data_IF_504662786372
#
_entry.id   IF_504662786372
#
_cell.length_a   1.000
_cell.length_b   1.000
_cell.length_c   1.000
_cell.angle_alpha   90.00
_cell.angle_beta   90.00
_cell.angle_gamma   90.00
#
_symmetry.space_group_name_H-M   'P 1'
#
loop_
_entity.id
_entity.type
_entity.pdbx_description
1 polymer ?
#
# COMPACT_ATOMS: atom_id res chain seq x y z
N UNK A 1 -12.20 5.62 -13.90
CA UNK A 1 -11.70 4.35 -14.11
C UNK A 1 -13.18 3.22 -14.48
N UNK A 2 -12.89 2.41 -14.98
CA UNK A 2 -13.52 1.07 -15.56
C UNK A 2 -13.43 -0.07 -15.04
N UNK A 3 -14.36 -0.78 -14.12
CA UNK A 3 -14.22 -2.20 -14.30
C UNK A 3 -14.66 -3.07 -16.01
N UNK A 4 -13.65 -3.86 -16.25
CA UNK A 4 -14.22 -5.04 -17.33
C UNK A 4 -14.39 -6.07 -17.17
N UNK A 5 -15.11 -6.84 -17.12
CA UNK A 5 -15.68 -8.13 -17.23
C UNK A 5 -14.84 -8.97 -18.27
N UNK A 6 -14.18 -10.10 -18.47
CA UNK A 6 -13.98 -10.21 -19.42
C UNK A 6 -14.56 -11.28 -20.08
N UNK A 7 -14.91 -11.80 -21.59
CA UNK A 7 -15.39 -13.12 -21.96
C UNK A 7 -15.14 -14.15 -21.56
N UNK A 8 -15.93 -14.81 -21.36
CA UNK A 8 -16.01 -16.57 -20.74
C UNK A 8 -15.41 -17.59 -22.12
N UNK A 9 -14.08 -16.87 -22.16
CA UNK A 9 -13.64 -17.81 -23.78
C UNK A 9 -12.93 -19.30 -22.92
N UNK A 10 -12.33 -19.37 -21.70
CA UNK A 10 -11.78 -20.24 -21.29
C UNK A 10 -12.12 -19.88 -19.65
N UNK A 11 -11.90 -21.12 -18.82
CA UNK A 11 -11.65 -21.43 -17.51
C UNK A 11 -10.95 -20.07 -16.46
N UNK A 12 -10.00 -20.10 -17.49
CA UNK A 12 -9.03 -18.50 -16.08
C UNK A 12 -9.88 -17.02 -16.88
N UNK A 13 -10.39 -16.92 -17.50
CA UNK A 13 -10.79 -15.68 -18.20
C UNK A 13 -11.84 -15.74 -18.01
N UNK A 14 -13.04 -16.59 -17.28
CA UNK A 14 -14.55 -16.48 -17.15
C UNK A 14 -14.79 -15.93 -16.06
N UNK A 15 -14.17 -15.98 -14.55
CA UNK A 15 -13.92 -14.83 -13.50
C UNK A 15 -13.16 -13.68 -13.52
N UNK A 16 -12.52 -13.36 -14.71
CA UNK A 16 -11.25 -12.25 -14.40
C UNK A 16 -11.99 -11.07 -15.03
N UNK A 17 -11.62 -10.28 -13.56
CA UNK A 17 -12.37 -8.77 -13.83
C UNK A 17 -10.67 -7.75 -13.76
N UNK A 18 -10.87 -7.17 -14.95
CA UNK A 18 -9.64 -6.15 -14.68
C UNK A 18 -10.40 -4.85 -14.87
N UNK A 19 -9.13 -3.58 -13.98
CA UNK A 19 -9.19 -2.57 -13.69
C UNK A 19 -8.40 -1.68 -15.01
N UNK A 20 -9.33 -0.80 -15.80
CA UNK A 20 -8.72 0.17 -17.06
C UNK A 20 -8.45 1.41 -16.48
N UNK A 21 -7.71 2.20 -16.53
CA UNK A 21 -7.40 3.01 -16.97
C UNK A 21 -6.88 4.10 -17.83
N UNK A 22 -8.12 4.65 -19.03
CA UNK A 22 -7.25 5.19 -19.96
C UNK A 22 -6.31 6.36 -19.91
N UNK A 23 -6.23 6.91 -18.62
CA UNK A 23 -5.58 8.27 -18.29
C UNK A 23 -3.76 7.71 -18.22
N UNK A 24 -3.64 6.33 -18.35
CA UNK A 24 -2.44 6.33 -17.69
C UNK A 24 -1.30 6.36 -19.24
N UNK A 25 -0.28 6.86 -18.86
CA UNK A 25 0.92 6.76 -19.66
C UNK A 25 0.96 5.65 -19.94
N UNK A 26 1.10 5.07 -21.70
CA UNK A 26 1.29 3.71 -22.26
C UNK A 26 3.19 3.78 -22.38
N UNK A 27 4.13 4.35 -22.37
CA UNK A 27 5.29 4.66 -22.48
C UNK A 27 6.32 3.97 -21.27
N UNK A 28 7.20 4.48 -21.47
CA UNK A 28 8.63 3.92 -20.46
C UNK A 28 8.19 4.65 -19.50
N UNK A 29 8.46 4.61 -18.49
CA UNK A 29 9.04 5.16 -16.95
C UNK A 29 9.93 6.05 -17.88
N UNK A 30 10.19 7.10 -16.45
CA UNK A 30 11.21 7.94 -16.60
C UNK A 30 12.81 6.85 -15.85
N UNK A 31 13.67 7.21 -16.43
CA UNK A 31 14.77 5.68 -16.61
C UNK A 31 15.13 6.73 -15.21
N UNK A 32 15.80 8.18 -15.35
CA UNK A 32 16.58 8.22 -14.07
C UNK A 32 15.89 7.98 -13.09
N UNK A 33 14.70 7.98 -12.67
CA UNK A 33 13.73 7.33 -11.51
C UNK A 33 13.96 6.29 -11.47
N UNK A 34 14.42 5.22 -11.90
CA UNK A 34 13.86 3.68 -11.75
C UNK A 34 15.27 2.95 -11.30
N UNK A 35 15.07 2.28 -10.47
CA UNK A 35 16.50 1.07 -9.83
C UNK A 35 15.66 -0.43 -10.17
N UNK A 36 17.53 -0.73 -10.74
CA UNK A 36 17.29 -2.50 -10.32
C UNK A 36 16.85 -3.05 -9.43
N UNK A 37 15.57 -3.78 -9.19
CA UNK A 37 15.30 -4.78 -7.86
C UNK A 37 15.03 -5.99 -8.29
N UNK A 38 16.21 -6.04 -7.01
CA UNK A 38 16.94 -7.91 -7.41
C UNK A 38 15.62 -8.46 -6.20
N UNK A 39 15.25 -9.83 -6.78
CA UNK A 39 14.32 -10.41 -6.24
C UNK A 39 14.68 -11.45 -5.03
N UNK A 40 14.91 -11.35 -3.68
CA UNK A 40 15.37 -12.30 -2.70
C UNK A 40 14.71 -13.58 -2.89
N UNK A 41 13.54 -14.00 -3.28
CA UNK A 41 12.34 -14.71 -3.12
C UNK A 41 12.24 -15.22 -1.53
N UNK A 42 12.05 -14.17 -1.08
CA UNK A 42 11.58 -14.58 1.08
C UNK A 42 12.94 -14.94 1.59
N UNK A 43 13.89 -14.93 1.03
CA UNK A 43 15.48 -15.32 1.64
C UNK A 43 15.65 -14.32 2.35
N UNK A 44 16.46 -14.31 3.57
CA UNK A 44 17.54 -13.47 4.28
C UNK A 44 18.98 -13.58 3.89
N UNK A 45 19.76 -12.71 4.33
CA UNK A 45 21.59 -12.62 4.39
C UNK A 45 21.79 -13.95 4.55
N UNK A 46 21.31 -14.93 4.98
CA UNK A 46 21.83 -16.55 4.99
C UNK A 46 20.89 -17.33 4.05
N UNK A 47 20.30 -17.05 3.40
CA UNK A 47 19.78 -17.74 2.12
C UNK A 47 18.60 -18.38 3.14
N UNK A 48 18.15 -18.44 4.11
CA UNK A 48 17.15 -19.50 4.61
C UNK A 48 15.93 -18.16 4.44
N UNK A 49 14.76 -19.11 4.32
CA UNK A 49 13.41 -18.70 3.88
C UNK A 49 13.21 -18.16 5.18
N UNK A 50 12.79 -16.51 5.15
CA UNK A 50 11.96 -15.69 6.26
C UNK A 50 10.63 -15.26 6.18
N UNK A 51 10.46 -15.06 4.62
CA UNK A 51 9.19 -15.32 3.94
C UNK A 51 8.76 -15.91 3.06
N UNK A 52 7.80 -17.06 3.69
CA UNK A 52 7.17 -17.88 2.35
C UNK A 52 6.13 -17.37 1.43
N UNK A 53 6.47 -18.41 0.44
CA UNK A 53 5.14 -18.14 -0.55
C UNK A 53 5.61 -16.88 -1.80
N UNK A 54 7.19 -16.71 -1.07
CA UNK A 54 7.52 -15.39 -2.14
C UNK A 54 8.58 -16.13 -3.64
N UNK A 55 8.83 -15.69 -4.94
CA UNK A 55 9.96 -16.19 -5.54
C UNK A 55 8.91 -16.61 -7.37
N UNK A 56 9.92 -16.28 -7.72
CA UNK A 56 9.24 -15.79 -9.40
C UNK A 56 8.80 -14.48 -10.24
N UNK A 57 8.37 -14.85 -10.44
CA UNK A 57 7.20 -13.47 -11.08
C UNK A 57 7.96 -12.70 -12.17
N UNK A 58 7.12 -11.72 -12.65
CA UNK A 58 7.54 -11.07 -13.79
C UNK A 58 8.91 -10.15 -13.27
N UNK A 59 10.24 -9.85 -13.86
CA UNK A 59 11.09 -8.53 -13.68
C UNK A 59 10.03 -7.04 -13.74
N UNK A 60 10.60 -6.10 -12.51
CA UNK A 60 10.21 -5.35 -12.29
C UNK A 60 11.29 -3.98 -12.00
N UNK A 61 11.32 -3.47 -12.35
CA UNK A 61 12.50 -2.33 -11.76
C UNK A 61 11.29 -1.16 -10.62
N UNK A 62 12.09 -0.65 -9.63
CA UNK A 62 11.90 0.26 -8.87
C UNK A 62 11.40 1.46 -9.16
N UNK A 63 10.61 2.27 -8.84
CA UNK A 63 10.35 3.65 -9.28
C UNK A 63 10.43 4.36 -8.09
N UNK A 64 11.77 5.18 -8.19
CA UNK A 64 11.88 5.64 -6.63
C UNK A 64 10.78 6.87 -6.66
N UNK A 65 10.08 6.83 -5.42
CA UNK A 65 8.83 7.55 -4.81
C UNK A 65 9.36 8.46 -3.79
N UNK A 66 9.09 10.08 -4.13
CA UNK A 66 9.16 10.84 -2.93
C UNK A 66 7.66 10.84 -1.86
N UNK A 67 8.51 10.48 -1.03
CA UNK A 67 7.76 10.24 0.34
C UNK A 67 8.29 10.82 1.57
N UNK A 68 8.70 12.09 0.95
CA UNK A 68 9.39 12.91 1.87
C UNK A 68 8.56 14.46 1.13
N UNK A 69 8.60 14.63 0.59
CA UNK A 69 7.54 15.65 -0.26
C UNK A 69 8.30 17.37 0.17
N UNK A 70 9.87 17.11 0.66
CA UNK A 70 10.50 17.95 1.37
C UNK A 70 11.02 19.33 0.51
N UNK A 71 10.08 19.43 -0.60
CA UNK A 71 10.63 20.41 -1.88
C UNK A 71 9.48 21.86 -1.59
N UNK A 72 9.66 22.33 -0.75
CA UNK A 72 8.84 23.43 -0.35
C UNK A 72 8.73 24.69 -0.80
N UNK A 73 7.43 25.38 -1.25
CA UNK A 73 6.88 26.44 -1.92
C UNK A 73 7.28 26.51 -3.40
N UNK A 74 8.30 25.37 -4.15
CA UNK A 74 8.03 25.22 -5.41
C UNK A 74 6.93 24.32 -6.35
N UNK A 75 6.29 25.25 -7.08
CA UNK A 75 5.54 24.59 -8.04
C UNK A 75 5.99 22.92 -8.60
N UNK A 76 4.63 22.59 -8.48
CA UNK A 76 5.16 21.20 -9.62
C UNK A 76 4.24 20.80 -10.38
N UNK A 77 3.98 20.97 -11.88
CA UNK A 77 3.14 20.10 -12.74
C UNK A 77 3.00 18.73 -12.68
N UNK A 78 2.07 18.14 -12.70
CA UNK A 78 2.01 16.63 -13.21
C UNK A 78 1.79 16.42 -14.90
N UNK A 79 3.25 15.60 -14.87
CA UNK A 79 3.29 15.17 -16.18
C UNK A 79 2.78 14.41 -16.86
N UNK A 80 2.57 13.56 -15.97
CA UNK A 80 2.13 12.24 -16.48
C UNK A 80 1.60 11.46 -15.27
N UNK A 81 0.36 10.63 -15.70
CA UNK A 81 0.03 9.51 -15.07
C UNK A 81 0.35 7.93 -15.00
N UNK A 82 1.41 7.31 -14.27
CA UNK A 82 2.00 6.12 -14.89
C UNK A 82 1.50 4.76 -13.82
N UNK A 83 1.55 3.28 -14.58
CA UNK A 83 1.31 2.17 -13.60
C UNK A 83 2.82 1.81 -12.93
N UNK A 84 2.54 1.58 -12.07
CA UNK A 84 3.41 1.36 -10.76
C UNK A 84 3.12 -0.62 -10.89
N UNK A 85 4.25 -1.40 -11.48
CA UNK A 85 4.27 -2.91 -10.94
C UNK A 85 4.71 -3.13 -9.38
N UNK A 86 5.44 -2.15 -8.39
CA UNK A 86 5.72 -2.55 -6.90
C UNK A 86 4.55 -2.10 -6.28
N UNK A 87 3.50 -1.79 -6.47
CA UNK A 87 2.49 -1.09 -5.47
C UNK A 87 1.09 -0.96 -6.14
N UNK A 88 -0.21 -0.82 -5.46
CA UNK A 88 -1.42 -1.10 -5.82
C UNK A 88 -1.62 0.21 -6.54
N UNK A 89 -1.36 1.59 -5.70
CA UNK A 89 -1.36 2.40 -6.53
C UNK A 89 -0.78 2.87 -7.66
N UNK A 90 -1.40 4.04 -8.33
CA UNK A 90 -0.81 4.52 -9.73
C UNK A 90 0.31 5.55 -9.09
N UNK A 91 1.33 5.91 -9.77
CA UNK A 91 2.40 7.07 -9.94
C UNK A 91 1.98 8.38 -10.64
N UNK A 92 2.20 9.54 -10.47
CA UNK A 92 2.37 10.88 -11.06
C UNK A 92 3.76 10.96 -10.98
N UNK A 93 4.45 11.31 -12.06
CA UNK A 93 5.52 11.98 -12.43
C UNK A 93 5.17 13.58 -12.32
N UNK A 94 6.03 14.17 -11.44
CA UNK A 94 6.09 15.77 -11.32
C UNK A 94 7.10 16.32 -12.10
N UNK A 95 6.99 17.31 -12.74
CA UNK A 95 7.71 18.24 -13.18
C UNK A 95 8.02 19.38 -12.11
N UNK A 96 8.88 19.74 -11.30
CA UNK A 96 9.00 21.62 -10.84
C UNK A 96 9.72 22.21 -11.65
N UNK A 97 9.20 23.66 -11.54
CA UNK A 97 9.65 24.82 -11.80
C UNK A 97 11.50 24.44 -11.74
N UNK A 98 11.92 24.22 -11.04
CA UNK A 98 13.06 24.28 -11.52
C UNK A 98 14.06 23.09 -12.50
N UNK A 99 13.05 22.66 -12.85
CA UNK A 99 13.50 20.88 -13.75
C UNK A 99 13.81 19.95 -13.48
N UNK A 100 13.36 19.78 -11.95
CA UNK A 100 13.58 18.65 -11.00
C UNK A 100 12.29 17.77 -11.45
N UNK A 101 12.43 16.21 -11.52
CA UNK A 101 11.25 15.30 -11.61
C UNK A 101 11.57 14.53 -10.40
N UNK A 102 9.97 14.19 -9.96
CA UNK A 102 10.10 13.65 -9.01
C UNK A 102 8.72 12.55 -9.29
N UNK A 103 8.76 11.39 -8.56
CA UNK A 103 7.02 10.50 -8.55
C UNK A 103 7.26 10.43 -7.47
N UNK A 104 5.57 10.41 -6.90
CA UNK A 104 4.79 10.59 -6.28
C UNK A 104 3.97 9.93 -6.25
N UNK A 105 3.33 9.13 -5.10
CA UNK A 105 1.39 8.28 -5.14
C UNK A 105 0.47 9.26 -5.78
N UNK A 106 0.17 9.23 -6.82
CA UNK A 106 -0.75 9.40 -7.36
C UNK A 106 -2.48 9.95 -6.26
N UNK A 107 -2.99 11.08 -6.15
CA UNK A 107 -4.21 10.83 -5.24
C UNK A 107 -5.02 10.71 -6.09
N UNK A 108 -6.05 10.70 -5.56
CA UNK A 108 -7.64 10.40 -5.93
C UNK A 108 -7.81 11.99 -6.67
N UNK A 109 -8.42 11.84 -8.20
CA UNK A 109 -9.04 13.35 -8.64
C UNK A 109 -8.09 14.04 -9.30
N UNK A 110 -6.76 13.79 -9.26
CA UNK A 110 -5.54 14.39 -9.59
C UNK A 110 -5.33 14.26 -11.82
N UNK A 111 -5.09 15.37 -12.38
CA UNK A 111 -5.11 15.26 -13.96
C UNK A 111 -3.64 15.97 -13.83
N UNK A 112 -3.55 14.97 -15.39
CA UNK A 112 -2.22 15.95 -16.10
C UNK A 112 -2.12 16.87 -16.35
N UNK A 113 -1.36 18.02 -15.89
CA UNK A 113 -0.96 19.33 -16.19
C UNK A 113 -1.46 20.24 -15.10
N UNK A 114 -2.16 19.81 -13.74
CA UNK A 114 -2.45 20.40 -12.59
C UNK A 114 -1.27 20.22 -12.14
N UNK A 115 -0.86 21.97 -11.19
CA UNK A 115 0.12 22.00 -10.32
C UNK A 115 -0.39 21.64 -8.77
N UNK A 116 1.19 21.20 -8.05
CA UNK A 116 0.65 20.70 -6.88
C UNK A 116 1.96 21.57 -6.07
N UNK A 117 1.58 21.72 -4.84
CA UNK A 117 2.46 22.34 -4.14
C UNK A 117 2.89 21.87 -3.07
N UNK A 118 4.21 21.79 -2.20
CA UNK A 118 4.17 21.39 -0.90
C UNK A 118 4.92 22.35 -0.39
N UNK A 119 4.49 22.19 1.50
CA UNK A 119 4.99 23.40 2.44
C UNK A 119 3.74 23.84 3.16
N UNK A 120 3.79 24.49 4.29
CA UNK A 120 3.26 25.39 5.46
C UNK A 120 2.06 25.98 4.82
N UNK A 121 2.01 26.73 3.47
CA UNK A 121 1.69 27.99 2.90
C UNK A 121 0.75 27.41 1.79
N UNK A 122 0.86 25.54 1.92
CA UNK A 122 0.58 25.13 0.28
C UNK A 122 -1.30 25.13 0.37
N UNK A 123 -2.44 25.43 -0.21
CA UNK A 123 -3.26 25.60 -0.43
C UNK A 123 -3.91 23.84 -0.23
N UNK A 124 -5.26 24.20 0.47
CA UNK A 124 -6.20 22.85 1.27
C UNK A 124 -6.60 22.35 -0.09
N UNK A 125 -5.83 21.71 -1.45
CA UNK A 125 -6.35 21.33 -2.71
C UNK A 125 -5.76 19.69 -2.41
N UNK A 126 -6.34 18.65 -3.09
CA UNK A 126 -6.20 17.24 -3.40
C UNK A 126 -4.57 17.08 -4.09
N UNK A 127 -3.88 16.58 -3.31
CA UNK A 127 -2.55 16.01 -3.84
C UNK A 127 -1.22 16.96 -3.32
N UNK A 128 -1.93 18.26 -2.32
CA UNK A 128 -0.77 19.07 -1.76
C UNK A 128 -0.31 18.18 -0.48
N UNK A 129 1.07 18.86 -0.19
CA UNK A 129 1.09 18.15 0.77
C UNK A 129 1.81 19.27 1.80
N UNK A 130 1.67 18.72 3.20
CA UNK A 130 1.87 19.66 4.62
C UNK A 130 2.31 19.58 5.87
N UNK A 131 2.77 19.81 6.87
CA UNK A 131 2.41 19.35 8.13
C UNK A 131 1.01 19.47 8.51
N UNK A 132 0.81 18.40 9.71
CA UNK A 132 -0.80 18.26 9.39
C UNK A 132 -1.09 18.96 10.42
N UNK A 133 0.12 19.97 11.34
CA UNK A 133 -0.49 21.16 12.12
C UNK A 133 -1.42 22.13 10.99
N UNK A 134 -0.70 22.16 9.96
CA UNK A 134 -1.76 23.26 9.02
C UNK A 134 -2.83 22.96 8.05
N UNK A 135 -3.00 21.47 8.78
CA UNK A 135 -4.35 20.38 8.09
C UNK A 135 -5.75 20.41 8.56
N UNK A 136 -6.72 21.61 8.63
CA UNK A 136 -8.24 21.74 9.06
C UNK A 136 -8.73 20.03 9.41
N UNK A 137 -9.03 19.93 10.77
CA UNK A 137 -9.76 18.79 11.22
C UNK A 137 -10.94 18.65 10.63
N UNK A 138 -11.13 17.24 10.48
CA UNK A 138 -11.86 16.56 9.71
C UNK A 138 -11.57 16.25 8.11
N UNK A 139 -10.85 16.75 7.76
CA UNK A 139 -9.85 16.50 6.64
C UNK A 139 -9.58 14.92 5.81
N UNK A 140 -9.89 14.20 5.32
CA UNK A 140 -9.38 13.39 4.24
C UNK A 140 -7.94 13.28 3.84
N UNK A 141 -6.63 13.16 4.35
CA UNK A 141 -5.19 12.93 3.96
C UNK A 141 -4.87 11.51 3.45
N UNK A 142 -3.87 11.29 3.03
CA UNK A 142 -2.87 10.33 2.66
C UNK A 142 -1.48 10.35 2.88
N UNK A 143 -1.02 9.09 2.83
CA UNK A 143 0.49 9.58 2.86
C UNK A 143 1.23 10.14 3.90
N UNK A 144 0.95 9.58 4.81
CA UNK A 144 0.96 10.21 6.08
C UNK A 144 2.36 10.16 6.71
N UNK A 145 3.28 10.71 7.55
CA UNK A 145 4.22 10.20 8.04
C UNK A 145 4.19 9.36 10.01
N UNK A 146 5.04 8.48 9.82
CA UNK A 146 4.94 9.05 11.52
C UNK A 146 5.53 9.23 12.59
N UNK A 147 6.95 9.47 12.05
CA UNK A 147 8.12 10.73 12.50
C UNK A 147 8.31 12.05 11.52
N UNK A 148 8.32 13.09 12.01
CA UNK A 148 8.58 14.02 11.36
C UNK A 148 10.31 14.09 9.93
N UNK A 149 10.10 13.81 9.04
CA UNK A 149 11.20 14.25 7.89
C UNK A 149 11.47 12.52 7.92
N UNK A 150 10.58 11.26 8.18
CA UNK A 150 10.57 10.01 7.84
C UNK A 150 10.53 9.83 6.84
N UNK A 151 9.58 10.45 6.12
CA UNK A 151 8.54 10.15 5.32
C UNK A 151 7.34 9.58 5.31
N UNK A 152 6.45 9.70 3.79
CA UNK A 152 4.98 8.68 4.28
C UNK A 152 4.79 7.20 4.52
N UNK A 153 4.28 7.00 5.53
CA UNK A 153 4.20 5.74 6.55
C UNK A 153 2.88 4.87 6.00
N UNK A 154 1.69 5.55 6.19
CA UNK A 154 0.27 5.54 6.31
C UNK A 154 -0.37 5.95 5.16
N UNK A 155 -1.45 5.19 4.67
CA UNK A 155 -2.73 5.14 3.65
C UNK A 155 -1.22 5.18 2.63
N UNK A 156 -1.05 4.44 1.99
CA UNK A 156 -0.27 4.43 0.72
C UNK A 156 -0.28 3.69 -0.59
N UNK A 157 -1.94 2.73 -0.06
CA UNK A 157 -1.79 1.91 -0.79
C UNK A 157 -3.44 2.11 -1.82
N UNK A 158 -3.41 1.80 -3.09
CA UNK A 158 -4.50 2.10 -3.80
C UNK A 158 -6.01 2.27 -2.93
N UNK A 159 -6.48 3.47 -3.26
CA UNK A 159 -8.13 3.89 -2.62
C UNK A 159 -8.41 3.45 -1.01
N UNK A 160 -6.44 4.05 -0.31
CA UNK A 160 -7.01 4.43 1.05
C UNK A 160 -6.50 5.82 1.58
N UNK A 161 -7.06 6.11 2.53
CA UNK A 161 -7.17 7.56 3.55
C UNK A 161 -7.25 7.12 4.74
N UNK A 162 -6.89 8.34 5.26
CA UNK A 162 -7.07 8.56 6.79
C UNK A 162 -8.14 9.63 7.34
N UNK A 163 -8.41 10.09 8.25
CA UNK A 163 -9.17 11.29 8.80
C UNK A 163 -8.67 11.78 9.87
N UNK A 164 -8.30 13.18 9.63
CA UNK A 164 -8.14 13.87 10.64
C UNK A 164 -9.10 14.27 12.11
N UNK A 165 -8.98 13.52 13.03
CA UNK A 165 -9.76 13.78 14.23
C UNK A 165 -9.95 15.08 14.86
N UNK A 166 -8.79 15.19 15.31
CA UNK A 166 -8.43 16.17 16.05
C UNK A 166 -7.27 17.02 16.43
N UNK A 167 -6.37 17.55 16.87
CA UNK A 167 -5.10 18.32 17.20
C UNK A 167 -5.30 18.39 18.46
N UNK A 168 -3.89 18.00 19.47
CA UNK A 168 -4.16 18.14 20.98
C UNK A 168 -2.82 18.79 21.15
N UNK A 169 -2.22 19.65 22.20
CA UNK A 169 -0.93 20.58 21.88
C UNK A 169 0.02 19.51 20.74
N UNK A 170 1.11 18.52 20.76
CA UNK A 170 1.88 18.15 19.89
C UNK A 170 1.95 17.13 18.86
N UNK A 171 0.27 16.79 19.21
CA UNK A 171 0.11 15.40 18.62
C UNK A 171 -1.48 15.65 17.49
N UNK A 172 -1.59 14.77 16.70
CA UNK A 172 -3.06 14.76 16.33
C UNK A 172 -3.19 13.46 16.13
N UNK A 173 -4.90 13.23 16.20
CA UNK A 173 -5.65 12.22 16.36
C UNK A 173 -5.64 11.87 15.13
N UNK A 174 -5.47 10.82 14.29
CA UNK A 174 -5.71 9.90 13.26
C UNK A 174 -6.33 8.77 13.19
N UNK A 175 -7.53 9.19 12.31
CA UNK A 175 -8.90 7.88 12.31
C UNK A 175 -8.01 7.47 10.76
N UNK A 176 -7.52 5.65 10.68
CA UNK A 176 -6.90 5.04 10.02
C UNK A 176 -8.08 4.04 9.22
N UNK A 177 -8.68 4.01 8.15
CA UNK A 177 -9.29 2.85 7.47
C UNK A 177 -9.50 1.71 8.26
N UNK A 178 -8.66 1.08 9.39
CA UNK A 178 -9.19 -0.01 9.68
C UNK A 178 -9.80 0.19 11.06
N UNK A 179 -10.09 1.89 11.21
CA UNK A 179 -10.93 1.90 12.40
C UNK A 179 -10.01 2.47 13.78
N UNK A 180 -8.60 1.71 13.52
CA UNK A 180 -7.72 2.16 14.48
C UNK A 180 -7.51 3.52 14.61
N UNK A 181 -7.52 4.11 16.35
CA UNK A 181 -7.17 5.52 16.13
C UNK A 181 -5.66 5.69 16.66
N UNK A 182 -5.00 6.19 16.22
CA UNK A 182 -3.37 6.41 16.68
C UNK A 182 -3.04 7.93 16.53
N UNK A 183 -2.18 8.46 17.73
CA UNK A 183 -1.59 9.73 17.49
C UNK A 183 -0.48 9.95 16.58
N UNK A 184 -0.09 10.57 16.25
CA UNK A 184 0.86 11.30 15.16
C UNK A 184 1.41 12.74 15.62
N UNK A 185 2.93 13.17 15.70
CA UNK A 185 3.30 14.55 15.88
C UNK A 185 2.73 15.26 15.11
N UNK A 186 2.21 16.27 15.09
CA UNK A 186 1.86 17.11 14.29
C UNK A 186 2.85 18.03 13.01
N UNK A 187 4.48 18.01 13.04
CA UNK A 187 5.03 18.30 12.70
C UNK A 187 5.07 17.35 11.64
N UNK A 188 4.38 15.95 11.33
CA UNK A 188 4.27 14.80 10.96
C UNK A 188 3.66 15.46 9.11
N UNK A 189 4.55 14.99 7.73
CA UNK A 189 3.78 15.60 6.93
C UNK A 189 2.83 15.00 6.53
N UNK A 190 1.40 15.58 5.49
CA UNK A 190 0.27 14.77 5.13
C UNK A 190 0.06 15.26 3.44
N UNK A 191 -0.65 14.40 2.59
CA UNK A 191 -0.95 14.72 1.50
C UNK A 191 -2.62 14.97 1.59
N UNK A 192 -3.06 16.01 1.14
CA UNK A 192 -4.50 15.96 1.11
C UNK A 192 -5.44 14.91 0.10
N UNK A 193 -6.21 14.38 0.86
CA UNK A 193 -7.12 13.99 0.04
C UNK A 193 -6.69 11.94 0.10
N UNK A 194 -7.24 11.68 -1.00
CA UNK A 194 -7.26 9.91 -0.46
C UNK A 194 -6.17 9.61 -2.42
N UNK A 195 -5.73 8.30 -1.48
CA UNK A 195 -4.90 7.62 -3.15
C UNK A 195 -5.55 6.99 -3.79
N UNK A 196 -5.31 7.16 -5.39
CA UNK A 196 -6.19 7.30 -6.38
C UNK A 196 -6.42 5.52 -6.57
N UNK A 197 -7.08 4.82 -7.91
CA UNK A 197 -6.91 3.61 -7.97
C UNK A 197 -7.63 2.68 -7.40
N UNK A 198 -8.53 2.99 -6.96
CA UNK A 198 -9.67 2.69 -5.72
C UNK A 198 -10.33 1.20 -5.96
N UNK A 199 -10.74 0.63 -7.04
CA UNK A 199 -11.13 0.26 -8.01
C UNK A 199 -9.86 -1.13 -7.93
N UNK A 200 -9.35 -1.13 -7.40
CA UNK A 200 -7.49 -1.98 -7.30
C UNK A 200 -8.62 -3.34 -6.77
N UNK A 201 -9.29 -3.04 -5.58
CA UNK A 201 -9.39 -4.12 -5.00
C UNK A 201 -10.67 -5.06 -5.68
N UNK A 202 -11.01 -4.37 -6.57
CA UNK A 202 -12.29 -5.49 -7.18
C UNK A 202 -11.86 -6.36 -8.10
N UNK A 203 -10.53 -6.13 -8.54
CA UNK A 203 -10.01 -6.75 -9.95
C UNK A 203 -10.07 -8.57 -9.15
N UNK A 204 -10.35 -9.45 -10.10
CA UNK A 204 -10.21 -10.81 -10.13
C UNK A 204 -9.46 -11.00 -10.91
N UNK A 205 -8.02 -11.98 -10.63
CA UNK A 205 -6.86 -12.32 -11.45
C UNK A 205 -7.41 -13.67 -12.25
N UNK A 206 -8.22 -14.47 -12.05
CA UNK A 206 -9.00 -15.84 -12.49
C UNK A 206 -7.94 -16.37 -12.66
N UNK A 207 -6.92 -16.72 -12.72
CA UNK A 207 -6.00 -18.07 -12.80
C UNK A 207 -4.72 -17.92 -11.71
N UNK A 208 -4.55 -19.11 -11.32
CA UNK A 208 -3.05 -19.62 -10.15
C UNK A 208 -2.32 -18.66 -10.87
N UNK A 209 -2.05 -19.21 -12.23
CA UNK A 209 -0.73 -18.39 -12.98
C UNK A 209 -0.80 -16.84 -12.95
N UNK A 210 -1.74 -16.09 -12.61
CA UNK A 210 -1.57 -14.84 -12.70
C UNK A 210 -1.19 -14.42 -11.10
N UNK A 211 -1.50 -14.90 -10.46
CA UNK A 211 -0.48 -14.96 -8.99
C UNK A 211 0.64 -15.08 -9.14
N UNK A 212 1.49 -16.35 -10.13
CA UNK A 212 2.67 -16.78 -10.13
C UNK A 212 3.73 -15.35 -10.81
N UNK A 213 2.91 -15.22 -11.56
CA UNK A 213 3.24 -13.44 -12.54
C UNK A 213 3.77 -12.63 -11.63
N UNK A 214 3.26 -12.55 -10.33
CA UNK A 214 3.07 -11.42 -9.14
C UNK A 214 4.20 -11.86 -8.10
N UNK A 215 4.64 -13.09 -8.07
CA UNK A 215 5.55 -13.44 -7.23
C UNK A 215 5.49 -14.55 -6.11
N UNK A 216 3.45 -14.69 -6.38
CA UNK A 216 3.10 -15.39 -5.25
C UNK A 216 3.29 -16.93 -5.36
N UNK A 217 3.97 -17.90 -4.32
CA UNK A 217 3.92 -19.37 -4.97
C UNK A 217 2.85 -20.13 -4.26
N UNK A 218 2.08 -20.99 -4.66
CA UNK A 218 1.32 -21.80 -4.39
C UNK A 218 1.06 -21.94 -2.45
N UNK A 219 0.31 -22.06 -2.03
CA UNK A 219 0.45 -22.24 -0.49
C UNK A 219 -0.32 -23.34 -0.42
N UNK A 220 0.21 -24.23 0.35
CA UNK A 220 -0.04 -25.62 1.05
C UNK A 220 -0.58 -25.64 2.42
N UNK A 221 -2.49 -26.11 2.12
CA UNK A 221 -2.99 -25.92 3.85
C UNK A 221 -2.31 -26.97 4.79
N UNK A 222 -2.35 -26.91 5.77
CA UNK A 222 -1.47 -27.27 7.11
C UNK A 222 -1.66 -28.81 7.44
N UNK A 223 -3.04 -28.40 7.24
CA UNK A 223 -4.00 -29.82 6.93
C UNK A 223 -4.01 -30.87 6.24
N UNK A 224 -2.96 -30.40 5.13
CA UNK A 224 -2.54 -31.66 4.07
C UNK A 224 -0.84 -32.29 4.47
N UNK A 225 -1.02 -31.54 5.71
CA UNK A 225 0.54 -31.61 5.94
C UNK A 225 0.93 -32.93 6.73
N UNK A 226 2.54 -33.30 6.56
CA UNK A 226 2.77 -34.47 8.01
C UNK A 226 2.56 -33.74 9.27
N UNK A 227 2.53 -34.69 10.28
CA UNK A 227 2.12 -34.11 11.39
C UNK A 227 3.52 -33.14 12.20
N UNK A 228 4.73 -33.56 11.71
CA UNK A 228 5.79 -33.05 11.82
C UNK A 228 5.87 -31.35 11.04
N UNK A 229 5.45 -31.23 10.14
CA UNK A 229 5.60 -30.16 9.43
C UNK A 229 4.33 -28.87 9.81
N UNK A 230 3.28 -29.20 10.40
CA UNK A 230 2.39 -28.52 10.95
C UNK A 230 1.92 -29.53 11.92
N UNK A 231 1.20 -28.14 13.00
CA UNK A 231 0.20 -28.62 14.23
C UNK A 231 -1.27 -29.25 13.53
N UNK A 232 -1.64 -28.97 12.54
CA UNK A 232 -2.82 -29.57 11.40
C UNK A 232 -2.18 -31.14 10.72
N UNK A 233 -1.34 -31.34 11.05
CA UNK A 233 -0.88 -32.28 9.90
C UNK A 233 -1.53 -33.90 10.54
N UNK A 234 -1.53 -34.87 9.81
CA UNK A 234 -1.82 -36.05 9.77
C UNK A 234 -3.13 -36.86 9.87
N UNK A 235 -3.28 -37.85 9.95
CA UNK A 235 -5.22 -38.28 9.41
C UNK A 235 -4.87 -39.34 8.21
N UNK A 236 -6.20 -39.69 8.28
CA UNK A 236 -5.79 -40.73 6.91
C UNK A 236 -7.50 -40.10 6.22
N UNK A 237 -7.16 -39.70 4.76
CA UNK A 237 -8.41 -39.01 3.97
C UNK A 237 -8.26 -37.64 3.94
N UNK A 238 -9.72 -37.11 4.10
CA UNK A 238 -10.03 -35.87 4.64
C UNK A 238 -10.43 -35.42 6.10
N UNK A 239 -9.29 -34.94 6.82
CA UNK A 239 -9.05 -34.60 7.88
C UNK A 239 -9.29 -33.23 8.57
N UNK A 240 -9.88 -32.96 9.65
CA UNK A 240 -10.23 -31.57 9.85
C UNK A 240 -9.07 -30.95 10.86
N UNK A 241 -9.17 -29.75 11.16
CA UNK A 241 -7.86 -29.31 11.78
C UNK A 241 -8.10 -29.74 13.30
N UNK A 242 -9.09 -30.38 13.95
CA UNK A 242 -9.15 -31.17 15.26
C UNK A 242 -8.58 -30.64 16.41
N UNK A 243 -8.71 -29.06 16.31
CA UNK A 243 -7.81 -28.12 17.27
C UNK A 243 -8.35 -26.73 16.53
N UNK A 244 -8.62 -25.20 17.22
CA UNK A 244 -8.25 -24.25 17.14
C UNK A 244 -8.12 -23.72 16.48
N UNK A 245 -7.88 -23.35 15.08
CA UNK A 245 -6.87 -23.22 14.01
C UNK A 245 -5.74 -22.08 14.56
N UNK A 246 -4.28 -22.68 14.39
CA UNK A 246 -3.24 -22.00 14.80
C UNK A 246 -2.20 -22.36 13.00
N UNK A 247 -1.45 -21.14 13.55
CA UNK A 247 -0.03 -21.04 12.85
C UNK A 247 0.97 -22.53 12.77
N UNK A 248 1.75 -22.46 11.40
CA UNK A 248 2.98 -23.89 11.46
C UNK A 248 3.40 -23.63 13.27
N UNK A 249 3.75 -22.46 13.67
CA UNK A 249 4.46 -22.42 15.31
C UNK A 249 3.66 -22.23 16.05
N UNK A 250 1.98 -22.59 16.47
CA UNK A 250 1.35 -23.08 16.99
C UNK A 250 0.39 -21.86 17.57
N UNK A 251 1.14 -20.80 16.74
CA UNK A 251 0.03 -19.52 17.32
C UNK A 251 -1.15 -19.64 16.85
N UNK A 252 -2.40 -19.33 17.41
CA UNK A 252 -3.75 -19.04 17.22
C UNK A 252 -3.96 -18.31 16.42
N UNK A 253 -4.52 -18.78 14.84
CA UNK A 253 -4.54 -18.03 13.97
C UNK A 253 -5.71 -16.96 13.55
N UNK A 254 -6.75 -17.45 14.67
CA UNK A 254 -8.09 -16.48 14.47
C UNK A 254 -8.36 -15.61 16.03
N UNK A 255 -9.25 -14.33 16.34
CA UNK A 255 -8.94 -13.88 17.50
C UNK A 255 -7.83 -13.52 18.30
N UNK A 256 -6.28 -14.19 18.11
CA UNK A 256 -5.62 -13.84 19.12
C UNK A 256 -4.97 -12.51 18.19
N UNK A 257 -4.57 -11.89 19.72
CA UNK A 257 -3.72 -10.72 19.61
C UNK A 257 -2.03 -10.77 19.55
N UNK A 258 -1.40 -10.75 17.88
CA UNK A 258 -0.37 -10.98 17.71
C UNK A 258 0.67 -9.95 17.92
N UNK A 259 0.44 -8.14 18.11
CA UNK A 259 0.90 -7.45 17.54
C UNK A 259 1.87 -7.40 19.00
N UNK A 260 2.76 -7.12 19.27
CA UNK A 260 3.58 -7.02 20.39
C UNK A 260 5.04 -6.15 20.56
N UNK A 261 4.17 -4.92 19.84
CA UNK A 261 5.26 -3.62 19.48
C UNK A 261 4.87 -2.87 21.19
N UNK A 262 5.78 -2.80 22.33
CA UNK A 262 5.29 -1.77 23.06
C UNK A 262 5.83 -0.24 23.01
N UNK A 263 6.87 -0.03 21.90
CA UNK A 263 7.55 0.80 21.96
C UNK A 263 6.84 2.10 21.73
N UNK A 264 5.56 1.63 20.60
CA UNK A 264 4.45 2.27 19.59
C UNK A 264 3.04 2.20 20.24
N UNK A 265 2.83 1.17 21.03
CA UNK A 265 1.58 1.12 22.08
C UNK A 265 0.63 2.60 22.54
N UNK A 266 1.81 3.40 23.41
CA UNK A 266 1.54 4.65 24.01
C UNK A 266 0.43 5.37 22.95
N UNK A 267 1.53 5.44 21.48
CA UNK A 267 0.75 6.10 20.58
C UNK A 267 -0.90 5.92 19.44
N UNK A 268 -1.48 4.60 20.22
CA UNK A 268 -2.56 3.73 19.70
C UNK A 268 -3.47 4.57 20.94
N UNK A 269 -4.92 5.14 20.35
CA UNK A 269 -5.78 5.98 21.44
C UNK A 269 -6.71 4.54 21.52
N UNK A 270 -7.24 4.24 20.08
CA UNK A 270 -7.95 3.75 19.91
C UNK A 270 -7.88 2.22 19.39
N UNK A 271 -7.92 1.05 19.89
CA UNK A 271 -7.77 -0.17 18.50
C UNK A 271 -9.00 -0.26 17.68
N UNK A 272 -8.72 -1.07 16.35
CA UNK A 272 -9.72 -1.48 15.43
C UNK A 272 -10.78 -2.13 16.37
N UNK A 273 -12.33 -1.95 16.21
CA UNK A 273 -13.20 -3.02 16.62
C UNK A 273 -12.87 -4.36 16.13
N UNK A 274 -13.06 -5.32 17.08
CA UNK A 274 -12.86 -6.58 16.77
C UNK A 274 -14.12 -7.25 15.70
N UNK A 275 -14.12 -7.34 14.60
CA UNK A 275 -15.65 -7.84 14.19
C UNK A 275 -15.80 -8.94 14.73
#
# INVERSE_FOLDING_TARGET
MALIKLKPTSAGRRGMVKVVNPNLHKGRPFDALTEKQKNKAGRNNSGRITVRHQGGGHKAHYRVIDFRRNKDGIPAKVERIEYDPNRSANIALLCYADGERRYIIAPRGVSVGQTLLSGSEAPIKSGNAMPIRNIPVGTTIHCVEMQPGKGAQLARSAGTSVQLLAREGTYAQLRLRSGEIRRVHVECRATIGEVGNEEHALRKIGKAGANRWRGIRPTVRGVVMNPIDHPHGGGEGRTGEGRVPVSPWGTPAKGYRTRNNKRTDAMIVQRRNKR
#
